data_IF_947641275693
#
_entry.id   IF_947641275693
#
_cell.length_a   1.000
_cell.length_b   1.000
_cell.length_c   1.000
_cell.angle_alpha   90.00
_cell.angle_beta   90.00
_cell.angle_gamma   90.00
#
_symmetry.space_group_name_H-M   'P 1'
#
loop_
_entity.id
_entity.type
_entity.pdbx_description
1 polymer ?
#
# COMPACT_ATOMS: atom_id res chain seq x y z
N UNK A 1 -1.64 4.12 -17.85
CA UNK A 1 -0.33 5.10 -17.43
C UNK A 1 -0.33 4.97 -15.76
N UNK A 2 0.26 4.63 -14.53
CA UNK A 2 0.39 4.60 -13.15
C UNK A 2 -0.04 5.95 -12.44
N UNK A 3 -0.44 6.35 -12.06
CA UNK A 3 -0.60 7.52 -10.71
C UNK A 3 0.47 7.49 -9.68
N UNK A 4 1.01 8.78 -9.49
CA UNK A 4 1.53 8.43 -8.07
C UNK A 4 0.58 9.04 -7.11
N UNK A 5 0.93 8.19 -5.58
CA UNK A 5 0.00 8.21 -4.73
C UNK A 5 0.21 9.84 -3.67
N UNK A 6 -0.58 10.97 -4.17
CA UNK A 6 -0.35 11.86 -3.36
C UNK A 6 -1.63 12.43 -2.29
N UNK A 7 -1.55 13.26 -1.47
CA UNK A 7 -2.56 13.54 -0.67
C UNK A 7 -4.13 13.65 -1.00
N UNK A 8 -4.51 13.42 -2.05
CA UNK A 8 -5.64 13.45 -2.48
C UNK A 8 -6.40 12.53 -3.30
N UNK A 9 -5.95 11.76 -3.88
CA UNK A 9 -6.08 10.71 -4.73
C UNK A 9 -5.84 9.47 -4.71
N UNK A 10 -5.94 9.21 -2.94
CA UNK A 10 -5.45 7.96 -2.43
C UNK A 10 -6.96 6.81 -3.01
N UNK A 11 -7.99 6.89 -3.15
CA UNK A 11 -9.00 6.00 -3.53
C UNK A 11 -8.44 5.39 -5.44
N UNK A 12 -8.18 6.86 -5.48
CA UNK A 12 -8.23 6.32 -7.01
C UNK A 12 -7.00 5.71 -7.48
N UNK A 13 -5.76 5.66 -6.44
CA UNK A 13 -4.09 5.47 -6.94
C UNK A 13 -4.58 3.43 -5.83
N UNK A 14 -5.58 3.27 -4.95
CA UNK A 14 -5.28 2.06 -4.20
C UNK A 14 -6.25 1.47 -5.71
N UNK A 15 -7.04 1.49 -5.99
CA UNK A 15 -7.76 0.91 -7.04
C UNK A 15 -6.78 0.30 -7.93
N UNK A 16 -5.81 1.18 -8.70
CA UNK A 16 -4.97 1.03 -9.99
C UNK A 16 -3.93 0.68 -9.11
N UNK A 17 -3.32 0.43 -8.69
CA UNK A 17 -2.02 0.09 -7.50
C UNK A 17 -2.27 -1.52 -7.41
N UNK A 18 -3.52 -1.59 -6.64
CA UNK A 18 -4.09 -3.44 -6.77
C UNK A 18 -4.21 -4.50 -8.21
N UNK A 19 -4.77 -3.24 -9.32
CA UNK A 19 -4.67 -4.13 -10.16
C UNK A 19 -3.60 -4.19 -10.94
N UNK A 20 -2.53 -3.01 -10.84
CA UNK A 20 -1.42 -3.25 -11.19
C UNK A 20 -0.55 -4.51 -10.36
N UNK A 21 -0.67 -5.03 -9.19
CA UNK A 21 -0.11 -5.46 -8.62
C UNK A 21 -0.54 -6.76 -8.85
N UNK A 22 -2.16 -7.11 -9.31
CA UNK A 22 -2.31 -8.07 -9.66
C UNK A 22 -1.91 -8.80 -10.95
N UNK A 23 -1.78 -7.75 -12.28
CA UNK A 23 -0.69 -8.24 -13.58
C UNK A 23 0.30 -8.20 -13.53
N UNK A 24 1.03 -7.77 -12.37
CA UNK A 24 2.34 -8.40 -12.09
C UNK A 24 2.55 -9.29 -11.83
N UNK A 25 1.87 -10.23 -10.54
CA UNK A 25 1.83 -11.19 -9.65
C UNK A 25 2.70 -10.60 -8.56
N UNK A 26 1.95 -9.67 -8.31
CA UNK A 26 3.03 -8.75 -6.43
C UNK A 26 1.42 -9.00 -5.88
N UNK A 27 0.69 -9.31 -6.04
CA UNK A 27 -0.72 -8.91 -5.06
C UNK A 27 -0.91 -9.80 -4.21
N UNK A 28 -0.15 -11.08 -4.02
CA UNK A 28 -0.62 -11.99 -3.18
C UNK A 28 0.40 -11.22 -1.31
N UNK A 29 0.95 -10.70 -1.34
CA UNK A 29 1.53 -9.76 0.17
C UNK A 29 0.08 -9.31 0.74
N UNK A 30 -0.37 -8.42 -0.27
CA UNK A 30 -1.11 -7.82 0.22
C UNK A 30 -2.73 -8.58 0.79
N UNK A 31 -3.42 -9.76 -0.49
CA UNK A 31 -4.67 -10.53 -0.58
C UNK A 31 -4.07 -11.17 0.66
N UNK A 32 -3.04 -11.98 1.14
CA UNK A 32 -2.97 -12.97 2.23
C UNK A 32 -2.73 -11.70 3.66
N UNK A 33 -3.14 -10.76 3.67
CA UNK A 33 -2.63 -9.82 4.82
C UNK A 33 -1.45 -9.92 5.12
N UNK A 34 -0.54 -9.62 4.29
CA UNK A 34 1.22 -10.20 4.92
C UNK A 34 1.36 -11.52 5.54
N UNK A 35 0.54 -11.88 5.99
CA UNK A 35 1.03 -13.44 5.74
C UNK A 35 0.96 -14.60 5.61
N UNK A 36 2.58 -15.41 5.24
CA UNK A 36 2.76 -16.33 4.60
C UNK A 36 1.92 -17.50 4.52
N UNK A 37 1.44 -17.99 3.76
CA UNK A 37 0.32 -19.25 3.28
C UNK A 37 1.20 -20.64 3.89
N UNK A 38 0.90 -21.38 4.27
CA UNK A 38 1.12 -22.74 4.60
C UNK A 38 1.62 -23.26 2.74
N UNK A 39 2.61 -23.89 3.15
CA UNK A 39 3.39 -24.77 2.38
C UNK A 39 4.11 -23.56 0.88
N UNK A 40 4.02 -22.57 1.39
CA UNK A 40 4.77 -21.49 0.83
C UNK A 40 6.17 -21.18 0.85
N UNK A 41 7.74 -21.23 0.58
CA UNK A 41 9.06 -21.48 0.57
C UNK A 41 9.02 -19.72 1.25
N UNK A 42 9.78 -20.31 2.15
CA UNK A 42 10.32 -18.67 3.03
C UNK A 42 10.64 -17.85 2.32
N UNK A 43 11.66 -17.94 1.70
CA UNK A 43 12.56 -17.34 0.63
C UNK A 43 11.42 -16.91 -1.05
N UNK A 44 11.02 -17.67 -1.51
CA UNK A 44 10.12 -17.30 -2.50
C UNK A 44 8.97 -15.85 -2.04
N UNK A 45 8.64 -16.53 -0.33
CA UNK A 45 7.42 -15.34 0.56
C UNK A 45 8.14 -13.79 0.03
N UNK A 46 9.30 -14.22 1.13
CA UNK A 46 10.17 -12.96 1.44
C UNK A 46 10.73 -11.93 0.43
N UNK A 47 10.89 -12.56 -1.29
CA UNK A 47 11.06 -12.38 -2.31
C UNK A 47 9.88 -11.04 -3.04
N UNK A 48 8.84 -11.90 -2.57
CA UNK A 48 7.74 -11.81 -3.42
C UNK A 48 7.36 -10.32 -2.80
N UNK A 49 7.59 -10.50 -1.24
CA UNK A 49 6.89 -9.59 -0.48
C UNK A 49 7.98 -8.07 -0.90
N UNK A 50 8.99 -8.22 -1.05
CA UNK A 50 10.27 -7.11 -0.98
C UNK A 50 9.78 -6.43 -2.16
N UNK A 51 9.74 -7.59 -3.29
CA UNK A 51 9.50 -6.95 -4.67
C UNK A 51 7.99 -6.48 -4.86
N UNK A 52 6.86 -7.15 -4.08
CA UNK A 52 5.63 -5.93 -3.82
C UNK A 52 5.80 -4.42 -2.98
N UNK A 53 6.75 -4.47 -1.79
CA UNK A 53 6.40 -3.17 -1.36
C UNK A 53 7.55 -2.31 -1.83
N UNK A 54 9.02 -2.56 -2.93
CA UNK A 54 9.44 -1.85 -3.28
C UNK A 54 8.61 -1.14 -4.77
N UNK A 55 7.80 -2.06 -5.52
CA UNK A 55 6.61 -1.48 -6.68
C UNK A 55 5.55 -0.36 -5.83
N UNK A 56 4.99 -0.61 -4.40
CA UNK A 56 4.03 -0.14 -3.84
C UNK A 56 4.96 1.50 -4.03
N UNK A 57 6.34 1.68 -3.33
CA UNK A 57 6.53 2.60 -2.96
C UNK A 57 7.19 3.58 -3.78
N UNK A 58 7.42 2.97 -4.82
CA UNK A 58 7.83 3.69 -6.88
C UNK A 58 7.04 4.76 -6.74
N UNK A 59 5.25 4.30 -6.38
CA UNK A 59 4.39 5.30 -7.13
C UNK A 59 3.83 6.00 -5.39
N UNK A 60 4.51 6.21 -4.91
CA UNK A 60 3.97 7.19 -3.95
C UNK A 60 4.82 7.97 -3.99
N UNK A 61 4.43 9.30 -3.94
CA UNK A 61 4.76 10.93 -3.91
C UNK A 61 5.86 11.19 -2.86
N UNK A 62 7.32 11.99 -2.88
CA UNK A 62 7.87 12.58 -2.05
C UNK A 62 6.96 13.07 -0.12
N UNK A 63 6.23 13.65 -0.63
CA UNK A 63 5.36 14.28 0.49
C UNK A 63 4.68 13.07 0.97
N UNK A 64 4.53 11.76 0.58
CA UNK A 64 3.72 10.78 1.28
C UNK A 64 4.43 9.70 2.00
N UNK A 65 5.83 9.65 0.93
CA UNK A 65 6.52 8.31 1.58
C UNK A 65 7.62 8.44 2.59
N UNK A 66 7.20 9.60 3.29
CA UNK A 66 7.83 9.72 5.17
C UNK A 66 6.77 8.88 6.29
N UNK A 67 5.60 8.60 5.99
CA UNK A 67 4.38 7.99 6.71
C UNK A 67 5.09 6.92 6.47
N UNK A 68 5.66 5.79 5.90
CA UNK A 68 5.58 4.85 5.24
C UNK A 68 6.98 3.93 5.32
N UNK A 69 7.93 4.82 5.40
CA UNK A 69 9.51 4.43 4.60
C UNK A 69 10.11 3.56 5.72
N UNK A 70 9.40 3.36 7.44
CA UNK A 70 9.91 2.62 8.11
C UNK A 70 9.43 1.20 7.82
N UNK A 71 8.66 0.77 6.56
CA UNK A 71 7.77 -0.42 6.85
C UNK A 71 8.47 -1.39 5.90
N UNK A 72 8.67 -2.35 6.49
CA UNK A 72 9.32 -3.76 6.56
C UNK A 72 8.83 -4.41 5.45
N UNK A 73 7.47 -4.65 5.13
CA UNK A 73 6.82 -5.34 4.52
C UNK A 73 5.75 -5.06 3.32
N UNK A 74 4.97 -5.18 2.42
CA UNK A 74 4.27 -4.90 1.25
C UNK A 74 3.15 -4.30 2.10
N UNK A 75 2.21 -4.89 2.81
CA UNK A 75 1.30 -5.35 3.94
C UNK A 75 1.28 -4.25 4.64
N UNK A 76 2.55 -4.06 5.41
CA UNK A 76 2.40 -3.40 6.57
C UNK A 76 2.59 -1.78 5.63
N UNK A 77 3.29 -1.58 4.79
CA UNK A 77 3.00 -0.18 3.75
C UNK A 77 1.57 0.13 3.49
N UNK A 78 0.87 -0.89 3.04
CA UNK A 78 -0.08 -0.92 2.62
C UNK A 78 -1.52 -0.42 3.90
N UNK A 79 -1.28 -1.06 5.08
CA UNK A 79 -2.19 -0.74 6.02
C UNK A 79 -1.29 0.69 6.58
N UNK A 80 -0.23 0.86 6.68
CA UNK A 80 -0.56 2.45 7.21
C UNK A 80 -0.68 3.34 6.00
N UNK A 81 -0.38 3.24 4.62
CA UNK A 81 -1.50 4.00 3.67
C UNK A 81 -3.20 4.30 4.19
N UNK A 82 -3.99 3.24 4.34
CA UNK A 82 -4.96 2.80 4.67
C UNK A 82 -5.39 3.60 5.88
N UNK A 83 -4.14 3.53 6.86
CA UNK A 83 -4.81 4.44 8.56
C UNK A 83 -4.59 5.73 7.82
N UNK A 84 -3.41 6.11 6.95
CA UNK A 84 -3.09 7.72 6.77
C UNK A 84 -4.40 8.69 6.27
N UNK A 85 -5.44 7.69 5.24
CA UNK A 85 -5.86 8.48 4.41
C UNK A 85 -7.73 8.42 5.30
N UNK A 86 -7.63 7.24 6.10
CA UNK A 86 -8.93 6.93 6.99
C UNK A 86 -9.03 8.17 7.92
N UNK A 87 -8.00 8.94 8.78
CA UNK A 87 -7.96 9.44 9.41
C UNK A 87 -7.86 10.64 8.87
N UNK A 88 -7.60 11.37 7.41
CA UNK A 88 -8.03 12.68 7.09
C UNK A 88 -9.51 12.51 6.78
N UNK A 89 -10.04 11.49 5.95
CA UNK A 89 -11.63 11.53 5.83
C UNK A 89 -12.27 12.00 7.07
N UNK A 90 -11.83 11.52 8.17
CA UNK A 90 -12.60 11.42 9.94
C UNK A 90 -12.44 13.22 10.06
N UNK A 91 -10.99 13.61 10.29
CA UNK A 91 -10.69 15.13 10.29
C UNK A 91 -11.50 15.89 9.58
N UNK A 92 -11.73 15.55 8.18
CA UNK A 92 -12.70 16.27 7.51
C UNK A 92 -14.46 16.66 7.75
N UNK A 93 -14.69 15.41 8.07
CA UNK A 93 -16.08 15.27 8.46
C UNK A 93 -16.06 16.21 9.78
N UNK A 94 -15.14 15.79 11.00
CA UNK A 94 -15.34 16.60 12.30
C UNK A 94 -15.07 18.19 12.00
N UNK A 95 -14.42 18.72 10.79
CA UNK A 95 -14.23 20.09 11.29
C UNK A 95 -15.51 20.50 9.77
N UNK A 96 -16.53 20.28 9.73
CA UNK A 96 -17.65 20.58 8.88
C UNK A 96 -18.48 20.46 9.88
N UNK A 97 -18.73 20.03 11.40
CA UNK A 97 -19.39 19.93 12.17
C UNK A 97 -19.72 21.16 13.47
N UNK A 98 -18.56 22.08 13.41
CA UNK A 98 -18.44 23.39 14.06
C UNK A 98 -18.98 24.69 13.40
#
# INVERSE_FOLDING_TARGET
MMVMLTASNYHIWKTKMLNRLYVKRLARPIEELGIRPPNTDIYEWSELDRRCLVYISDYIDIGVIHHVDNSTTAYGCWRKLQGLYERRSSAHKVGLIM
#
